data_IF_498830124032
#
_entry.id   IF_498830124032
#
_cell.length_a   1.000
_cell.length_b   1.000
_cell.length_c   1.000
_cell.angle_alpha   90.00
_cell.angle_beta   90.00
_cell.angle_gamma   90.00
#
_symmetry.space_group_name_H-M   'P 1'
#
loop_
_entity.id
_entity.type
_entity.pdbx_description
1 polymer ?
#
# COMPACT_ATOMS: atom_id res chain seq x y z
N UNK A 1 -10.94 -13.63 -2.41
CA UNK A 1 -10.09 -11.76 -2.35
C UNK A 1 -10.93 -11.23 -1.17
N UNK A 2 -11.90 -10.88 -0.70
CA UNK A 2 -12.67 -10.60 0.08
C UNK A 2 -12.24 -10.77 1.55
N UNK A 3 -12.35 -11.92 1.65
CA UNK A 3 -12.73 -12.61 2.85
C UNK A 3 -10.80 -12.45 3.37
N UNK A 4 -10.08 -12.27 2.68
CA UNK A 4 -8.77 -11.97 2.74
C UNK A 4 -8.17 -10.62 3.62
N UNK A 5 -8.89 -9.45 2.50
CA UNK A 5 -8.23 -8.44 3.25
C UNK A 5 -8.79 -8.32 4.28
N UNK A 6 -10.24 -9.18 4.75
CA UNK A 6 -10.74 -8.55 5.94
C UNK A 6 -10.03 -9.09 7.01
N UNK A 7 -9.69 -10.69 6.81
CA UNK A 7 -8.39 -11.35 7.70
C UNK A 7 -7.00 -10.31 7.70
N UNK A 8 -7.03 -10.23 6.62
CA UNK A 8 -5.40 -9.26 7.16
C UNK A 8 -5.95 -7.92 7.31
N UNK A 9 -6.63 -7.34 7.36
CA UNK A 9 -7.04 -5.96 8.32
C UNK A 9 -7.30 -6.37 9.77
N UNK A 10 -8.11 -7.43 10.01
CA UNK A 10 -8.10 -7.99 11.46
C UNK A 10 -6.47 -8.53 12.17
N UNK A 11 -6.01 -8.95 11.37
CA UNK A 11 -4.08 -9.31 11.96
C UNK A 11 -3.51 -8.09 12.33
N UNK A 12 -3.46 -7.12 11.43
CA UNK A 12 -3.13 -5.89 11.39
C UNK A 12 -3.62 -5.04 13.15
N UNK A 13 -5.25 -5.02 12.73
CA UNK A 13 -5.61 -4.53 14.17
C UNK A 13 -5.04 -4.89 15.59
N UNK A 14 -4.91 -6.77 15.56
CA UNK A 14 -4.12 -7.40 16.85
C UNK A 14 -3.07 -7.02 16.54
N UNK A 15 -2.04 -7.83 15.41
CA UNK A 15 -0.62 -7.40 15.75
C UNK A 15 -0.44 -6.13 14.55
N UNK A 16 -0.16 -5.02 15.00
CA UNK A 16 0.18 -4.02 13.89
C UNK A 16 1.80 -4.30 14.00
N UNK A 17 2.25 -3.30 12.49
CA UNK A 17 3.72 -3.64 12.90
C UNK A 17 4.42 -2.64 13.99
N UNK A 18 5.89 -3.20 14.42
CA UNK A 18 6.31 -2.17 15.45
C UNK A 18 6.43 -0.46 14.60
N UNK A 19 6.10 0.72 15.42
CA UNK A 19 6.48 1.77 14.83
C UNK A 19 7.75 2.07 14.82
N UNK A 20 8.57 2.51 12.91
CA UNK A 20 9.35 2.67 13.09
C UNK A 20 10.32 0.98 12.69
N UNK A 21 10.07 0.52 12.58
CA UNK A 21 10.42 -1.10 12.89
C UNK A 21 9.88 -2.17 11.35
N UNK A 22 9.64 -1.57 10.48
CA UNK A 22 8.92 -2.56 9.11
C UNK A 22 10.16 -3.30 8.61
N UNK A 23 9.70 -4.56 8.21
CA UNK A 23 10.68 -5.69 7.89
C UNK A 23 10.27 -5.92 6.57
N UNK A 24 11.08 -6.48 5.64
CA UNK A 24 10.33 -7.39 4.47
C UNK A 24 9.62 -8.36 5.27
N UNK A 25 9.73 -9.16 5.62
CA UNK A 25 8.73 -10.36 6.42
C UNK A 25 7.93 -9.88 6.58
N UNK A 26 7.22 -9.11 7.20
CA UNK A 26 6.06 -8.00 7.69
C UNK A 26 5.37 -8.20 6.19
N UNK A 27 5.91 -7.53 5.02
CA UNK A 27 5.76 -7.49 3.99
C UNK A 27 5.20 -8.44 3.21
N UNK A 28 5.62 -9.30 3.14
CA UNK A 28 5.58 -10.61 2.55
C UNK A 28 4.30 -11.66 3.17
N UNK A 29 4.50 -11.58 4.80
CA UNK A 29 3.24 -12.26 4.92
C UNK A 29 2.63 -11.28 5.33
N UNK A 30 1.90 -10.38 5.08
CA UNK A 30 1.14 -9.35 4.82
C UNK A 30 0.22 -9.82 2.77
N UNK A 31 1.07 -9.83 1.91
CA UNK A 31 0.84 -10.42 0.41
C UNK A 31 0.70 -11.37 0.71
N UNK A 32 0.96 -12.55 1.65
CA UNK A 32 0.60 -14.05 1.28
C UNK A 32 -0.73 -14.11 1.79
N UNK A 33 -1.08 -13.29 3.43
CA UNK A 33 -2.62 -13.49 3.52
C UNK A 33 -3.67 -12.73 2.22
N UNK A 34 -3.28 -11.68 1.97
CA UNK A 34 -4.40 -11.14 0.79
C UNK A 34 -4.26 -12.21 -0.22
N UNK A 35 -3.25 -12.87 -0.91
CA UNK A 35 -3.22 -13.86 -1.81
C UNK A 35 -4.13 -15.26 -1.47
N UNK A 36 -3.89 -15.62 0.06
CA UNK A 36 -4.79 -17.06 -0.10
C UNK A 36 -5.60 -17.83 -0.99
N UNK A 37 -5.14 -18.30 -1.43
CA UNK A 37 -6.27 -19.11 -2.76
C UNK A 37 -6.31 -18.56 -3.75
N UNK A 38 -5.55 -17.55 -4.44
CA UNK A 38 -5.33 -17.01 -5.54
C UNK A 38 -4.88 -17.71 -6.31
N UNK A 39 -4.24 -18.59 -6.56
CA UNK A 39 -2.83 -19.00 -7.74
C UNK A 39 -1.80 -18.37 -7.36
N UNK A 40 -1.54 -17.54 -6.87
CA UNK A 40 -0.23 -17.00 -7.04
C UNK A 40 0.78 -16.73 -6.06
N UNK A 41 2.26 -16.71 -6.77
CA UNK A 41 3.28 -17.16 -5.77
C UNK A 41 3.70 -16.58 -5.10
N UNK A 42 3.76 -16.88 -4.01
CA UNK A 42 4.49 -16.23 -2.81
C UNK A 42 6.40 -15.85 -2.95
N UNK A 43 6.20 -14.78 -2.24
CA UNK A 43 7.71 -13.78 -2.43
C UNK A 43 7.91 -13.04 -3.72
N UNK A 44 8.91 -12.58 -3.70
CA UNK A 44 9.53 -11.67 -4.51
C UNK A 44 9.28 -12.57 -5.98
N UNK A 45 9.01 -11.45 -7.40
CA UNK A 45 8.49 -12.41 -8.59
C UNK A 45 10.46 -12.53 -8.96
N UNK A 46 10.50 -13.28 -9.96
CA UNK A 46 11.87 -13.37 -10.77
C UNK A 46 11.44 -13.23 -12.03
N UNK A 47 10.13 -12.88 -12.76
CA UNK A 47 9.58 -12.63 -13.87
C UNK A 47 9.36 -11.45 -13.76
N UNK A 48 9.22 -10.88 -15.47
CA UNK A 48 9.11 -9.57 -15.85
C UNK A 48 7.01 -9.01 -15.28
N UNK A 49 6.78 -8.02 -15.24
CA UNK A 49 5.52 -7.75 -15.52
C UNK A 49 5.11 -6.45 -15.98
N UNK A 50 4.33 -6.11 -16.50
CA UNK A 50 3.70 -5.24 -17.12
C UNK A 50 2.35 -4.04 -16.02
N UNK A 51 2.46 -2.61 -16.63
CA UNK A 51 1.70 -2.14 -15.69
C UNK A 51 0.47 -2.05 -16.84
N UNK A 52 -0.92 -2.13 -17.05
CA UNK A 52 -1.76 -1.63 -18.17
C UNK A 52 -2.37 -0.51 -17.99
N UNK A 53 -2.13 -0.18 -19.81
CA UNK A 53 -2.33 1.36 -19.81
C UNK A 53 -1.17 2.16 -19.72
N UNK A 54 -0.02 1.83 -19.45
CA UNK A 54 0.98 2.45 -19.19
C UNK A 54 2.29 1.95 -19.91
N UNK A 55 3.09 2.74 -20.59
CA UNK A 55 4.61 2.56 -20.95
C UNK A 55 5.46 1.93 -19.80
N UNK A 56 5.37 2.83 -18.61
CA UNK A 56 6.12 2.29 -17.67
C UNK A 56 6.69 0.98 -17.01
N UNK A 57 7.89 0.04 -17.29
CA UNK A 57 8.31 -1.01 -17.01
C UNK A 57 8.75 -1.06 -16.05
N UNK A 58 8.21 -1.94 -14.24
CA UNK A 58 8.68 -1.98 -13.28
C UNK A 58 9.99 -3.55 -13.79
N UNK A 59 10.85 -3.06 -12.60
CA UNK A 59 11.84 -3.94 -12.51
C UNK A 59 11.98 -5.73 -12.77
N UNK A 60 13.23 -5.83 -13.31
CA UNK A 60 12.24 -7.40 -14.10
C UNK A 60 13.10 -8.37 -13.44
N UNK A 61 14.22 -7.80 -12.58
CA UNK A 61 15.44 -8.31 -11.87
C UNK A 61 14.79 -8.37 -9.92
N UNK A 62 15.12 -10.12 -9.84
CA UNK A 62 14.52 -10.12 -8.25
C UNK A 62 15.81 -9.46 -7.68
N UNK A 63 16.92 -9.40 -7.98
CA UNK A 63 18.33 -8.84 -6.66
C UNK A 63 17.86 -6.99 -6.65
N UNK A 64 16.95 -6.61 -8.05
CA UNK A 64 16.92 -4.88 -7.88
C UNK A 64 15.81 -4.88 -7.16
N UNK A 65 14.52 -5.49 -7.27
CA UNK A 65 13.29 -5.28 -6.65
C UNK A 65 13.93 -5.97 -5.34
N UNK A 66 14.21 -6.62 -4.51
CA UNK A 66 15.17 -6.72 -3.18
C UNK A 66 15.83 -5.42 -2.91
N UNK A 67 16.52 -4.90 -3.00
CA UNK A 67 17.63 -4.17 -3.13
C UNK A 67 16.56 -2.67 -3.17
N UNK A 68 15.70 -2.35 -4.11
CA UNK A 68 14.66 -0.82 -4.23
C UNK A 68 13.79 -1.48 -2.88
N UNK A 69 13.15 -2.75 -2.70
CA UNK A 69 12.54 -3.11 -1.56
C UNK A 69 13.00 -2.59 -0.40
N UNK A 70 14.06 -2.86 -0.17
CA UNK A 70 14.76 -2.84 1.23
C UNK A 70 15.24 -1.15 1.46
N UNK A 71 15.79 -0.20 0.62
CA UNK A 71 15.76 0.86 0.92
C UNK A 71 14.66 1.88 0.75
N UNK A 72 13.75 1.10 0.37
CA UNK A 72 12.00 1.50 0.27
C UNK A 72 11.54 1.42 2.03
N UNK A 73 12.02 0.49 2.42
CA UNK A 73 11.84 0.42 4.05
C UNK A 73 12.45 0.72 4.77
N UNK A 74 13.84 0.92 4.63
CA UNK A 74 14.41 1.85 4.91
C UNK A 74 14.38 3.40 5.26
N UNK A 75 13.65 4.22 4.37
CA UNK A 75 12.97 5.38 4.30
C UNK A 75 11.75 5.11 4.66
N UNK A 76 11.31 4.23 4.89
CA UNK A 76 9.81 4.43 5.69
C UNK A 76 10.14 4.17 7.53
N UNK A 77 11.21 3.80 7.43
CA UNK A 77 11.69 3.61 9.07
C UNK A 77 12.34 4.82 9.77
N UNK A 78 12.89 5.31 8.59
CA UNK A 78 13.89 7.08 8.77
C UNK A 78 12.38 8.08 9.29
N UNK A 79 11.15 7.76 8.33
CA UNK A 79 10.51 8.97 7.92
C UNK A 79 9.81 8.85 8.91
N UNK A 80 10.05 10.67 9.96
CA UNK A 80 9.08 10.93 10.88
C UNK A 80 7.61 11.08 11.03
N UNK A 81 7.17 11.61 9.83
CA UNK A 81 5.55 11.53 9.70
C UNK A 81 4.85 10.73 9.50
N UNK A 82 4.00 9.47 10.04
CA UNK A 82 3.49 8.68 9.91
C UNK A 82 2.49 8.72 8.58
N UNK A 83 1.68 9.98 8.07
CA UNK A 83 1.08 10.09 7.44
C UNK A 83 2.12 9.63 5.79
N UNK A 84 3.49 9.84 5.92
CA UNK A 84 4.20 10.39 5.14
C UNK A 84 4.60 8.69 5.00
N UNK A 85 4.99 8.17 5.99
CA UNK A 85 5.60 6.53 5.64
C UNK A 85 4.52 5.85 5.32
N UNK A 86 2.94 6.15 5.61
CA UNK A 86 1.80 5.17 4.86
C UNK A 86 1.77 5.62 3.22
N UNK A 87 1.62 7.21 2.68
CA UNK A 87 2.20 7.22 1.15
C UNK A 87 3.72 6.81 0.60
N UNK A 88 4.93 6.85 1.61
CA UNK A 88 5.70 5.96 1.02
C UNK A 88 5.20 4.60 0.03
N UNK A 89 4.87 3.77 1.36
CA UNK A 89 4.73 2.16 1.38
C UNK A 89 3.39 2.22 0.12
N UNK A 90 2.74 2.92 -0.11
CA UNK A 90 1.89 2.96 -0.95
C UNK A 90 2.37 3.02 -1.88
N UNK A 91 2.83 4.42 -2.91
CA UNK A 91 3.61 4.83 -3.77
C UNK A 91 4.70 3.77 -4.20
N UNK A 92 5.95 3.63 -3.26
CA UNK A 92 6.69 2.80 -3.96
C UNK A 92 6.57 1.30 -3.61
N UNK A 93 5.79 0.41 -2.82
CA UNK A 93 5.55 -0.77 -3.13
C UNK A 93 4.45 -0.59 -4.41
N UNK A 94 3.67 -0.09 -5.25
CA UNK A 94 2.53 0.14 -6.15
C UNK A 94 3.80 0.23 -7.44
N UNK A 95 5.05 1.37 -7.21
CA UNK A 95 5.85 1.32 -8.37
C UNK A 95 6.80 0.37 -8.36
N UNK A 96 7.68 -0.28 -7.25
CA UNK A 96 8.53 -1.58 -7.17
C UNK A 96 7.83 -2.73 -7.82
N UNK A 97 6.21 -2.86 -7.56
CA UNK A 97 5.57 -4.06 -8.26
C UNK A 97 6.56 -5.70 -7.59
N UNK A 98 6.70 -5.35 -6.13
CA UNK A 98 7.62 -6.80 -6.17
C UNK A 98 6.95 -8.03 -6.12
N UNK A 99 5.65 -8.32 -5.87
CA UNK A 99 5.05 -9.47 -6.27
C UNK A 99 4.57 -9.84 -7.50
N UNK A 100 4.48 -11.52 -7.77
CA UNK A 100 3.92 -11.53 -8.92
C UNK A 100 2.15 -10.90 -9.29
N UNK A 101 1.92 -10.83 -8.93
CA UNK A 101 0.06 -10.13 -8.30
C UNK A 101 0.11 -9.75 -6.68
N UNK A 102 -0.89 -8.64 -6.72
CA UNK A 102 -1.10 -8.44 -5.76
C UNK A 102 -0.62 -6.85 -5.11
N UNK A 103 0.32 -6.75 -5.40
CA UNK A 103 1.22 -5.13 -5.23
C UNK A 103 0.35 -4.27 -4.52
N UNK A 104 -0.60 -3.36 -5.48
CA UNK A 104 -1.78 -2.61 -5.21
C UNK A 104 -2.61 -2.64 -4.06
N UNK A 105 -2.64 -4.04 -3.61
CA UNK A 105 -3.80 -4.40 -2.58
C UNK A 105 -2.81 -4.09 -1.48
N UNK A 106 -1.51 -5.18 -1.22
CA UNK A 106 -0.76 -5.01 -0.24
C UNK A 106 0.06 -3.61 0.37
N UNK A 107 0.13 -2.56 -0.67
CA UNK A 107 0.30 -1.35 -1.05
C UNK A 107 -0.59 -0.88 0.30
N UNK A 108 -1.38 -0.53 -0.57
CA UNK A 108 -2.73 0.16 0.14
C UNK A 108 -2.75 -0.82 1.74
N UNK A 109 -2.98 -1.84 2.18
CA UNK A 109 -3.17 -2.81 3.58
C UNK A 109 -1.83 -1.99 4.34
N UNK A 110 -0.56 -2.05 3.54
CA UNK A 110 0.36 -2.04 4.40
C UNK A 110 0.24 -0.43 4.73
N UNK A 111 0.08 0.71 4.17
CA UNK A 111 0.02 1.60 4.41
C UNK A 111 -1.16 2.20 5.66
N UNK A 112 -2.16 1.09 5.33
CA UNK A 112 -3.16 1.63 6.81
C UNK A 112 -2.59 0.48 7.82
N UNK A 113 -1.52 -0.29 7.88
CA UNK A 113 -1.02 -1.26 9.16
C UNK A 113 0.25 -0.12 9.34
N UNK A 114 0.97 0.36 8.95
CA UNK A 114 1.25 1.81 8.89
C UNK A 114 0.51 2.71 9.82
N UNK A 115 -0.34 3.11 9.38
CA UNK A 115 -1.10 4.66 10.29
C UNK A 115 -2.18 3.76 11.78
N UNK A 116 -2.21 2.56 11.83
CA UNK A 116 -2.76 2.10 12.81
C UNK A 116 -1.49 1.88 13.78
N UNK A 117 -0.19 1.54 13.71
CA UNK A 117 1.14 1.08 14.21
C UNK A 117 1.36 2.63 15.17
N UNK A 118 0.49 3.75 14.96
CA UNK A 118 1.21 5.06 15.18
C UNK A 118 -0.61 5.62 15.33
N UNK A 119 -1.17 4.80 15.93
CA UNK A 119 -2.55 5.13 16.83
C UNK A 119 -3.55 6.00 15.74
N UNK A 120 -3.21 6.00 14.38
CA UNK A 120 -4.42 7.00 13.29
C UNK A 120 -4.85 5.95 12.65
N UNK A 121 -6.05 6.40 12.16
CA UNK A 121 -7.35 6.14 11.61
C UNK A 121 -6.82 5.38 10.01
N UNK A 122 -6.93 4.26 9.82
CA UNK A 122 -6.73 3.65 8.26
C UNK A 122 -7.86 4.02 7.35
N UNK A 123 -7.17 4.41 6.27
CA UNK A 123 -8.29 5.16 5.25
C UNK A 123 -8.57 3.70 4.22
N UNK A 124 -9.83 4.09 3.91
CA UNK A 124 -10.34 3.47 2.72
C UNK A 124 -10.65 4.34 0.95
N UNK A 125 -10.36 3.77 0.08
CA UNK A 125 -10.11 4.79 -1.30
C UNK A 125 -11.63 4.04 -1.73
N UNK A 126 -12.70 3.56 -1.33
CA UNK A 126 -14.10 3.42 -1.83
C UNK A 126 -14.84 4.58 -2.39
N UNK A 127 -14.53 5.50 -1.74
CA UNK A 127 -15.11 6.78 -2.36
C UNK A 127 -14.42 7.59 -3.59
N UNK A 128 -12.95 6.76 -3.70
CA UNK A 128 -11.93 7.17 -5.22
C UNK A 128 -12.76 6.13 -6.04
N UNK A 129 -12.49 6.86 -7.45
CA UNK A 129 -12.80 6.14 -8.81
C UNK A 129 -11.80 5.17 -8.91
N UNK A 130 -12.13 4.16 -9.58
CA UNK A 130 -10.67 3.11 -9.73
C UNK A 130 -9.87 3.62 -10.91
N UNK A 131 -10.90 4.33 -11.86
CA UNK A 131 -9.73 5.01 -13.06
C UNK A 131 -9.05 6.14 -12.75
N UNK A 132 -9.36 7.15 -11.38
CA UNK A 132 -8.57 8.23 -11.15
C UNK A 132 -7.67 7.73 -10.03
N UNK A 133 -7.66 6.62 -9.38
CA UNK A 133 -6.72 5.69 -8.58
C UNK A 133 -5.78 5.34 -9.36
N UNK A 134 -6.03 4.37 -10.59
CA UNK A 134 -4.91 3.80 -11.61
C UNK A 134 -3.99 4.92 -12.54
N UNK A 135 -4.78 6.04 -12.61
CA UNK A 135 -4.36 7.48 -13.33
C UNK A 135 -3.48 8.57 -12.65
N UNK A 136 -3.62 8.26 -11.70
CA UNK A 136 -2.98 8.96 -10.58
C UNK A 136 -1.71 7.97 -10.07
N UNK A 137 -1.75 6.66 -9.95
CA UNK A 137 -0.67 5.93 -10.47
C UNK A 137 0.49 6.09 -11.66
N UNK A 138 -0.10 5.90 -12.75
CA UNK A 138 0.52 6.20 -14.40
C UNK A 138 1.07 7.28 -14.00
N UNK A 139 1.08 8.37 -13.54
CA UNK A 139 1.10 9.72 -13.45
C UNK A 139 2.37 9.76 -12.64
N UNK A 140 2.39 8.92 -11.47
CA UNK A 140 3.72 8.81 -10.48
C UNK A 140 4.70 8.04 -11.45
N UNK A 141 3.95 6.53 -11.74
CA UNK A 141 5.27 5.67 -12.77
C UNK A 141 5.97 6.71 -13.92
N UNK A 142 5.36 7.18 -14.50
CA UNK A 142 5.94 7.79 -15.81
C UNK A 142 6.38 8.94 -15.66
N UNK A 143 5.76 10.15 -15.00
CA UNK A 143 6.34 11.35 -14.57
C UNK A 143 6.97 11.69 -13.39
N UNK A 144 6.95 10.75 -12.57
CA UNK A 144 8.12 10.79 -11.52
C UNK A 144 7.08 11.88 -10.52
N UNK A 145 6.02 12.16 -10.33
CA UNK A 145 5.45 13.10 -9.86
C UNK A 145 4.10 12.70 -8.93
N UNK A 146 4.28 12.67 -7.42
CA UNK A 146 3.00 12.12 -6.58
C UNK A 146 1.97 12.60 -6.47
N UNK A 147 2.27 14.16 -7.14
CA UNK A 147 0.84 15.03 -6.86
C UNK A 147 -0.37 14.74 -6.68
N UNK A 148 -1.00 13.69 -7.89
CA UNK A 148 -2.34 13.21 -8.00
C UNK A 148 -2.54 12.16 -7.01
N UNK A 149 -1.82 11.33 -6.84
CA UNK A 149 -1.91 10.31 -5.88
C UNK A 149 -1.65 10.86 -4.51
N UNK A 150 -0.87 11.83 -4.06
CA UNK A 150 -0.80 12.85 -2.63
C UNK A 150 -2.07 13.10 -2.43
N UNK A 151 -2.21 13.82 -3.39
CA UNK A 151 -4.02 14.55 -3.11
C UNK A 151 -5.07 13.53 -2.79
N UNK A 152 -5.18 12.58 -3.43
CA UNK A 152 -6.22 11.32 -3.14
C UNK A 152 -5.73 11.01 -1.92
N UNK A 153 -4.92 10.49 -1.29
CA UNK A 153 -4.55 10.23 -0.09
C UNK A 153 -4.77 11.26 0.93
N UNK A 154 -4.61 12.11 0.91
CA UNK A 154 -4.86 13.48 1.77
C UNK A 154 -6.34 13.66 1.75
N UNK A 155 -7.09 13.93 0.66
CA UNK A 155 -8.37 13.60 0.51
C UNK A 155 -9.31 12.50 1.56
N UNK A 156 -8.47 10.96 1.23
CA UNK A 156 -8.87 10.23 1.97
C UNK A 156 -9.04 9.84 3.73
N UNK A 157 -7.62 10.53 3.88
CA UNK A 157 -7.36 10.99 5.45
C UNK A 157 -7.91 11.76 5.85
N UNK A 158 -8.37 12.58 5.14
CA UNK A 158 -9.47 13.75 5.64
C UNK A 158 -10.95 13.21 5.47
N UNK A 159 -11.37 12.68 4.74
CA UNK A 159 -12.75 11.81 4.57
C UNK A 159 -12.62 11.02 5.78
N UNK A 160 -11.99 9.77 6.18
CA UNK A 160 -11.72 9.07 7.45
C UNK A 160 -12.33 9.83 8.88
N UNK A 161 -11.31 11.16 8.66
CA UNK A 161 -11.80 11.69 10.22
C UNK A 161 -12.92 12.33 10.40
N UNK A 162 -13.28 12.72 9.57
CA UNK A 162 -14.81 13.05 9.02
C UNK A 162 -16.06 12.40 9.12
N UNK A 163 -15.56 11.15 9.10
CA UNK A 163 -16.89 9.98 8.79
C UNK A 163 -16.75 9.16 9.82
N UNK A 164 -15.88 8.49 10.25
CA UNK A 164 -16.09 7.49 11.41
C UNK A 164 -16.32 7.35 12.83
N UNK A 165 -16.42 8.43 12.56
CA UNK A 165 -16.63 9.37 14.47
C UNK A 165 -17.79 10.41 14.11
N UNK A 166 -18.86 10.41 12.92
CA UNK A 166 -19.82 10.72 13.53
C UNK A 166 -21.17 10.14 14.12
N UNK A 167 -21.19 10.75 15.60
CA UNK A 167 -22.39 10.57 15.77
C UNK A 167 -23.49 11.24 15.21
N UNK A 168 -24.19 10.15 14.92
CA UNK A 168 -25.42 10.00 14.57
C UNK A 168 -26.41 11.26 15.41
N UNK A 169 -26.55 12.49 15.01
CA UNK A 169 -26.93 13.39 16.23
C UNK A 169 -28.79 12.62 15.65
N UNK A 170 -29.37 11.75 16.31
CA UNK A 170 -30.87 11.49 16.85
C UNK A 170 -31.57 12.76 17.07
N UNK A 171 -31.84 13.41 16.04
CA UNK A 171 -33.04 14.38 16.54
C UNK A 171 -34.06 13.65 15.77
#
# INVERSE_FOLDING_TARGET
MILNHKFAFDTILAHPPKPNHLTTNYIRELHQTLIQKLEVSAGLRNHPVGITGSQYLPLDNEWQIKESLDQTIDLINQTKDPYAQALIAICMISYIQPFADGNKRTARMLGNALLISQNLLPISYRTVSEVAYKDALIVFYEQNTLAPLKQIFIDQVIYANQTYFRIKDNV
#
